data_IF_698025868305
#
_entry.id   IF_698025868305
#
_cell.length_a   1.000
_cell.length_b   1.000
_cell.length_c   1.000
_cell.angle_alpha   90.00
_cell.angle_beta   90.00
_cell.angle_gamma   90.00
#
_symmetry.space_group_name_H-M   'P 1'
#
loop_
_entity.id
_entity.type
_entity.pdbx_description
1 polymer ?
#
# COMPACT_ATOMS: atom_id res chain seq x y z
N UNK A 1 -7.14 54.59 -13.31
CA UNK A 1 -8.00 53.55 -13.23
C UNK A 1 -6.69 52.48 -13.10
N UNK A 2 -6.58 51.60 -12.08
CA UNK A 2 -5.86 50.84 -11.75
C UNK A 2 -5.99 49.00 -11.94
N UNK A 3 -5.60 48.68 -12.90
CA UNK A 3 -5.94 47.03 -12.71
C UNK A 3 -4.39 46.23 -11.90
N UNK A 4 -4.61 45.94 -10.90
CA UNK A 4 -3.83 45.04 -9.76
C UNK A 4 -4.22 43.70 -10.59
N UNK A 5 -2.63 43.05 -11.04
CA UNK A 5 -2.87 41.51 -10.97
C UNK A 5 -1.13 41.22 -10.54
N UNK A 6 -0.68 40.93 -9.20
CA UNK A 6 0.37 40.53 -8.69
C UNK A 6 1.26 39.51 -9.25
N UNK A 7 2.31 38.98 -9.11
CA UNK A 7 2.55 38.34 -9.81
C UNK A 7 2.69 36.67 -9.05
N UNK A 8 2.26 35.53 -10.02
CA UNK A 8 2.87 34.31 -10.28
C UNK A 8 3.39 33.72 -9.33
N UNK A 9 3.83 34.34 -7.68
CA UNK A 9 5.06 33.13 -7.29
C UNK A 9 4.75 31.85 -7.23
N UNK A 10 6.03 31.40 -7.42
CA UNK A 10 6.67 30.01 -6.67
C UNK A 10 5.53 28.59 -7.44
N UNK A 11 6.23 27.84 -7.66
CA UNK A 11 6.39 26.14 -7.45
C UNK A 11 7.42 25.60 -8.35
N UNK A 12 8.94 26.31 -8.64
CA UNK A 12 9.57 25.10 -9.32
C UNK A 12 10.15 24.31 -7.94
N UNK A 13 9.75 23.29 -7.81
CA UNK A 13 10.18 22.48 -6.61
C UNK A 13 9.88 20.99 -6.92
N UNK A 14 11.21 20.78 -7.28
CA UNK A 14 12.19 18.92 -6.93
C UNK A 14 11.17 18.21 -7.67
N UNK A 15 11.52 17.77 -9.10
CA UNK A 15 11.36 16.42 -9.25
C UNK A 15 12.27 15.04 -9.61
N UNK A 16 13.42 15.55 -8.64
CA UNK A 16 14.09 14.61 -7.56
C UNK A 16 14.77 14.02 -6.93
N UNK A 17 13.47 14.27 -5.53
CA UNK A 17 14.36 14.00 -4.67
C UNK A 17 13.22 13.24 -3.31
N UNK A 18 12.31 12.23 -4.19
CA UNK A 18 11.17 11.61 -3.59
C UNK A 18 11.47 10.26 -3.99
N UNK A 19 12.61 9.47 -4.79
CA UNK A 19 12.26 8.44 -5.24
C UNK A 19 12.71 7.32 -3.98
N UNK A 20 12.40 7.79 -3.00
CA UNK A 20 12.97 6.69 -1.80
C UNK A 20 11.84 6.56 -0.76
N UNK A 21 10.29 7.00 -1.21
CA UNK A 21 9.38 6.38 -0.41
C UNK A 21 7.86 5.82 -1.78
N UNK A 22 8.81 4.90 -2.62
CA UNK A 22 7.95 3.98 -3.03
C UNK A 22 7.36 3.26 -2.06
N UNK A 23 5.97 3.72 -2.25
CA UNK A 23 5.20 3.02 -1.00
C UNK A 23 5.37 1.30 -0.92
N UNK A 24 5.56 0.88 -0.21
CA UNK A 24 5.74 -0.76 0.05
C UNK A 24 4.04 -1.08 -0.21
N UNK A 25 3.44 -0.98 -0.94
CA UNK A 25 2.12 -0.86 -1.01
C UNK A 25 1.96 -2.56 -0.30
N UNK A 26 1.36 -2.66 0.77
CA UNK A 26 1.55 -4.39 1.37
C UNK A 26 -0.28 -4.43 1.50
N UNK A 27 -0.72 -5.83 1.33
CA UNK A 27 -2.15 -5.76 1.41
C UNK A 27 -2.22 -6.94 2.21
N UNK A 28 -1.56 -7.95 2.86
CA UNK A 28 -1.61 -9.05 3.70
C UNK A 28 -0.09 -9.31 4.30
N UNK A 29 -0.33 -9.65 5.58
CA UNK A 29 0.90 -10.15 5.99
C UNK A 29 0.80 -12.00 5.66
N UNK A 30 2.12 -12.84 5.97
CA UNK A 30 1.57 -14.42 5.82
C UNK A 30 2.36 -14.64 7.16
N UNK A 31 2.05 -15.71 8.15
CA UNK A 31 2.53 -16.20 8.95
C UNK A 31 2.54 -17.95 9.02
N UNK A 32 3.97 -18.13 8.58
CA UNK A 32 4.38 -19.62 8.15
C UNK A 32 4.73 -20.69 9.79
N UNK A 33 3.91 -21.64 9.91
CA UNK A 33 4.29 -22.19 11.47
C UNK A 33 4.55 -23.84 10.94
N UNK A 34 6.02 -24.15 11.06
CA UNK A 34 6.63 -25.70 10.95
C UNK A 34 5.97 -26.26 11.67
N UNK A 35 5.34 -27.55 11.77
CA UNK A 35 5.01 -28.39 12.54
C UNK A 35 5.71 -30.02 12.23
N UNK A 36 6.52 -30.06 13.75
CA UNK A 36 7.32 -31.14 13.53
C UNK A 36 6.67 -32.44 13.63
N UNK A 37 6.27 -33.25 12.91
CA UNK A 37 5.01 -34.28 13.33
C UNK A 37 5.30 -35.65 13.92
N UNK A 38 7.07 -35.24 14.28
CA UNK A 38 7.52 -36.42 15.31
C UNK A 38 7.63 -35.99 17.01
N UNK A 39 7.60 -35.09 16.93
CA UNK A 39 7.58 -34.31 18.15
C UNK A 39 6.22 -33.25 18.84
N UNK A 40 5.92 -32.78 17.94
CA UNK A 40 4.66 -31.88 17.81
C UNK A 40 5.18 -31.01 18.03
N UNK A 41 6.24 -30.20 18.72
CA UNK A 41 6.39 -28.87 18.22
C UNK A 41 6.34 -28.28 17.40
N UNK A 42 5.94 -27.21 17.46
CA UNK A 42 5.36 -25.95 16.21
C UNK A 42 6.60 -24.59 16.02
N UNK A 43 7.39 -24.26 15.51
CA UNK A 43 8.01 -23.02 15.26
C UNK A 43 7.47 -22.49 14.66
N UNK A 44 6.90 -20.77 14.50
CA UNK A 44 6.55 -19.71 14.27
C UNK A 44 8.22 -19.47 13.56
N UNK A 45 7.71 -19.35 11.94
CA UNK A 45 8.52 -18.39 11.62
C UNK A 45 8.13 -16.77 11.44
N UNK A 46 9.56 -15.99 11.26
CA UNK A 46 9.31 -14.52 10.87
C UNK A 46 8.20 -14.34 9.84
N UNK A 47 7.10 -12.79 10.50
CA UNK A 47 5.93 -13.05 9.50
C UNK A 47 6.91 -12.05 7.99
N UNK A 48 6.25 -12.59 7.43
CA UNK A 48 6.32 -12.28 5.29
C UNK A 48 5.32 -11.33 5.23
N UNK A 49 5.47 -10.45 4.17
CA UNK A 49 4.64 -9.03 3.98
C UNK A 49 4.58 -10.32 2.41
N UNK A 50 3.10 -10.02 2.26
CA UNK A 50 2.47 -10.24 0.87
C UNK A 50 1.91 -9.04 -0.17
N UNK A 51 2.73 -8.68 -1.13
CA UNK A 51 1.87 -7.72 -2.12
C UNK A 51 1.44 -8.39 -2.82
N UNK A 52 0.11 -7.43 -3.14
CA UNK A 52 -1.19 -7.71 -3.86
C UNK A 52 -0.89 -7.07 -5.32
N UNK A 53 -1.59 -8.10 -5.96
CA UNK A 53 -1.59 -7.43 -7.63
C UNK A 53 -2.44 -6.92 -8.47
N UNK A 54 -3.71 -6.75 -7.74
CA UNK A 54 -5.30 -6.61 -7.44
C UNK A 54 -5.24 -5.11 -7.76
N UNK A 55 -5.84 -4.73 -8.71
CA UNK A 55 -6.72 -3.40 -9.08
C UNK A 55 -7.62 -2.84 -7.96
N UNK A 56 -8.58 -4.00 -7.48
CA UNK A 56 -9.41 -3.09 -6.18
C UNK A 56 -8.86 -3.48 -4.78
N UNK A 57 -7.35 -3.01 -5.00
CA UNK A 57 -7.05 -3.06 -3.57
C UNK A 57 -6.04 -1.45 -3.35
N UNK A 58 -6.80 -0.64 -1.92
CA UNK A 58 -5.98 0.41 -2.08
C UNK A 58 -4.60 0.82 -1.45
N UNK A 59 -4.14 -0.53 -1.33
CA UNK A 59 -2.61 -1.02 -1.09
C UNK A 59 -1.88 -2.00 -1.77
N UNK A 60 -2.14 -2.01 -3.13
CA UNK A 60 -1.36 -2.24 -4.12
C UNK A 60 -0.81 -1.57 -4.92
N UNK A 61 0.05 -1.85 -5.61
CA UNK A 61 0.81 -0.89 -6.79
C UNK A 61 -0.49 -0.99 -8.15
N UNK A 62 -1.62 -1.33 -8.35
CA UNK A 62 -1.74 -1.66 -9.73
C UNK A 62 -3.05 -1.02 -9.19
N UNK A 63 -3.40 -0.19 -7.82
CA UNK A 63 -5.00 0.33 -7.86
C UNK A 63 -4.68 1.65 -8.33
N UNK A 64 -5.66 2.13 -9.11
CA UNK A 64 -5.54 3.30 -10.44
C UNK A 64 -5.32 4.58 -9.60
N UNK A 65 -4.86 5.42 -9.55
CA UNK A 65 -4.71 6.71 -8.75
C UNK A 65 -6.25 7.63 -9.71
N UNK A 66 -7.12 7.13 -10.56
CA UNK A 66 -8.23 8.14 -10.91
C UNK A 66 -8.95 6.99 -9.59
N UNK A 67 -9.30 6.00 -9.35
CA UNK A 67 -9.78 5.41 -8.35
C UNK A 67 -9.96 6.17 -6.58
N UNK A 68 -11.10 7.10 -6.23
CA UNK A 68 -10.93 8.01 -5.86
C UNK A 68 -12.05 7.45 -4.87
N UNK A 69 -12.39 7.76 -3.42
CA UNK A 69 -13.74 8.26 -2.65
C UNK A 69 -14.40 9.07 -3.36
N UNK A 70 -15.95 8.59 -3.62
CA UNK A 70 -16.40 7.48 -2.63
C UNK A 70 -16.63 5.85 -2.97
N UNK A 71 -16.62 5.99 -4.78
CA UNK A 71 -15.89 4.62 -5.40
C UNK A 71 -15.52 3.66 -4.83
N UNK A 72 -14.09 3.79 -4.62
CA UNK A 72 -12.94 3.26 -4.04
C UNK A 72 -13.37 2.51 -2.45
N UNK A 73 -14.46 3.67 -1.60
CA UNK A 73 -14.43 2.90 -0.35
C UNK A 73 -15.77 1.76 -0.38
N UNK A 74 -16.56 1.90 -1.52
CA UNK A 74 -17.32 0.71 -1.50
C UNK A 74 -16.75 -0.71 -2.16
N UNK A 75 -15.99 -0.15 -3.56
CA UNK A 75 -15.51 -1.22 -4.23
C UNK A 75 -14.33 -2.07 -4.10
N UNK A 76 -13.68 -1.30 -3.18
CA UNK A 76 -12.25 -1.31 -3.14
C UNK A 76 -11.87 -1.93 -1.68
N UNK A 77 -10.66 -2.61 -1.16
CA UNK A 77 -10.26 -2.98 0.02
C UNK A 77 -9.66 -1.88 0.62
N UNK A 78 -10.63 -1.77 1.48
CA UNK A 78 -9.64 -0.16 2.56
C UNK A 78 -9.02 -0.43 3.47
N UNK A 79 -9.21 -1.93 4.02
CA UNK A 79 -8.49 -2.83 4.69
C UNK A 79 -6.99 -3.39 5.00
N UNK A 80 -6.37 -3.76 5.50
CA UNK A 80 -5.50 -5.14 5.23
C UNK A 80 -5.97 -6.28 5.84
N UNK A 81 -5.75 -7.19 5.05
CA UNK A 81 -6.22 -8.37 5.16
C UNK A 81 -5.90 -9.58 6.25
N UNK A 82 -6.50 -9.86 6.69
CA UNK A 82 -5.70 -11.07 7.96
C UNK A 82 -4.60 -11.94 7.60
N UNK A 83 -3.45 -11.77 8.94
CA UNK A 83 -2.49 -13.02 7.81
C UNK A 83 -2.97 -14.14 7.79
N UNK A 84 -2.67 -14.47 6.13
CA UNK A 84 -2.43 -15.81 5.74
C UNK A 84 -1.80 -16.94 6.43
N UNK A 85 -2.35 -17.85 6.72
CA UNK A 85 -1.75 -19.47 7.87
C UNK A 85 -1.63 -20.10 6.79
N UNK A 86 -0.24 -20.50 7.29
CA UNK A 86 -0.02 -22.20 6.07
C UNK A 86 0.52 -22.77 7.29
#
# INVERSE_FOLDING_TARGET
>A
MPSSIAPSTFQHCNKLFSFLFHSISMCRRRQVRNIYIRCGHAISLPEEYIRCEQSNCKFSLFHPASCKPPACLQTCWQYRRFPEQY
#
